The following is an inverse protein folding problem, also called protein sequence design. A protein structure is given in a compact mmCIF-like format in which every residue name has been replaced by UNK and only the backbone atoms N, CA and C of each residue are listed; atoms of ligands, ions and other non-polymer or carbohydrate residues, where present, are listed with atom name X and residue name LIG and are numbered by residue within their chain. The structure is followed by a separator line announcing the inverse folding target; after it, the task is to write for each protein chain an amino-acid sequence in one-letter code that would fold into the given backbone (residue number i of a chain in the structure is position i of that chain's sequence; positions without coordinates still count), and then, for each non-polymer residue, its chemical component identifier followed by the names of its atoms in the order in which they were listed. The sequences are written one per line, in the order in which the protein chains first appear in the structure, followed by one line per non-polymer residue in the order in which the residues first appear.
data_IF_132342900820
#
_entry.id   IF_132342900820
#
_cell.length_a   1.000
_cell.length_b   1.000
_cell.length_c   1.000
_cell.angle_alpha   90.00
_cell.angle_beta   90.00
_cell.angle_gamma   90.00
#
_symmetry.space_group_name_H-M   'P 1'
#
loop_
_entity.id
_entity.type
_entity.pdbx_description
1 polymer ?
#
# COMPACT_ATOMS: atom_id res chain seq x y z
N UNK A 1 -4.15 32.78 11.38
CA UNK A 1 -4.90 32.24 10.34
C UNK A 1 -4.20 30.86 9.64
N UNK A 2 -4.81 30.28 10.52
CA UNK A 2 -4.21 28.84 10.16
C UNK A 2 -4.98 28.60 8.97
N UNK A 3 -4.34 27.99 7.68
CA UNK A 3 -4.70 27.40 6.57
C UNK A 3 -4.88 26.27 6.86
N UNK A 4 -6.05 26.14 7.01
CA UNK A 4 -6.56 24.71 6.55
C UNK A 4 -6.57 24.21 5.82
N UNK A 5 -5.44 23.90 5.09
CA UNK A 5 -4.80 23.14 4.00
C UNK A 5 -5.20 21.67 3.31
N UNK A 6 -6.42 21.68 2.62
CA UNK A 6 -6.76 20.26 2.45
C UNK A 6 -5.76 19.44 1.43
N UNK A 7 -5.18 18.54 2.41
CA UNK A 7 -3.99 17.95 2.02
C UNK A 7 -4.75 16.96 0.58
N UNK A 8 -3.74 17.06 -0.13
CA UNK A 8 -4.86 16.19 -1.57
C UNK A 8 -4.24 14.70 -1.58
N UNK A 9 -4.18 14.14 -0.87
CA UNK A 9 -4.06 12.68 -0.73
C UNK A 9 -4.27 11.55 -1.77
N UNK A 10 -3.18 10.88 -2.54
CA UNK A 10 -3.10 10.07 -3.59
C UNK A 10 -3.37 8.34 -2.82
N UNK A 11 -4.56 8.04 -3.23
CA UNK A 11 -4.90 6.90 -2.96
C UNK A 11 -4.60 5.85 -4.03
N UNK A 12 -3.30 4.63 -4.39
CA UNK A 12 -3.24 3.67 -5.22
C UNK A 12 -3.62 2.00 -4.49
N UNK A 13 -4.76 2.25 -4.99
CA UNK A 13 -5.39 0.56 -5.10
C UNK A 13 -4.67 -0.44 -6.16
N UNK A 14 -3.76 -1.11 -5.93
CA UNK A 14 -3.01 -2.24 -6.50
C UNK A 14 -3.64 -3.21 -6.38
N UNK A 15 -4.53 -3.68 -7.82
CA UNK A 15 -5.10 -5.27 -7.36
C UNK A 15 -4.07 -6.58 -7.91
N UNK A 16 -3.80 -7.32 -7.26
CA UNK A 16 -3.41 -8.37 -7.02
C UNK A 16 -4.10 -10.04 -7.18
N UNK A 17 -3.11 -10.40 -8.01
CA UNK A 17 -3.97 -11.94 -8.14
C UNK A 17 -2.81 -13.00 -8.18
N UNK A 18 -3.05 -13.81 -7.12
CA UNK A 18 -1.77 -14.62 -7.06
C UNK A 18 -1.98 -16.25 -7.41
N UNK A 19 -0.93 -16.87 -7.78
CA UNK A 19 -1.50 -18.46 -8.03
C UNK A 19 -2.01 -19.07 -6.83
N UNK A 20 -2.68 -20.24 -7.05
CA UNK A 20 -3.26 -20.79 -6.24
C UNK A 20 -2.19 -21.70 -5.65
N UNK A 21 -2.01 -21.71 -3.72
CA UNK A 21 -1.30 -22.21 -3.30
C UNK A 21 0.15 -21.60 -2.51
N UNK A 22 -0.04 -19.93 -3.42
CA UNK A 22 1.06 -18.94 -2.73
C UNK A 22 0.26 -18.38 -2.39
N UNK A 23 -0.64 -18.20 -1.15
CA UNK A 23 -1.29 -16.76 -0.98
C UNK A 23 -0.05 -16.74 0.26
N UNK A 24 0.16 -17.63 1.56
CA UNK A 24 0.92 -17.30 2.83
C UNK A 24 2.09 -16.73 2.27
N UNK A 25 2.63 -17.42 0.66
CA UNK A 25 3.68 -16.89 0.67
C UNK A 25 3.79 -15.02 0.27
N UNK A 26 3.04 -14.75 -0.32
CA UNK A 26 2.45 -13.41 -0.75
C UNK A 26 2.37 -12.17 0.36
N UNK A 27 1.48 -12.70 1.40
CA UNK A 27 1.32 -12.64 2.37
C UNK A 27 2.20 -11.96 3.44
N UNK A 28 2.90 -13.24 3.32
CA UNK A 28 4.37 -12.97 4.35
C UNK A 28 5.16 -11.63 3.88
N UNK A 29 5.48 -12.01 2.40
CA UNK A 29 6.25 -10.74 1.78
C UNK A 29 5.69 -9.56 1.76
N UNK A 30 4.58 -9.39 1.52
CA UNK A 30 3.66 -8.35 1.36
C UNK A 30 3.30 -7.65 2.45
N UNK A 31 3.23 -8.34 3.75
CA UNK A 31 3.36 -7.28 5.22
C UNK A 31 4.95 -7.02 5.26
N UNK A 32 5.72 -7.55 5.28
CA UNK A 32 6.95 -6.95 5.32
C UNK A 32 7.45 -5.97 4.57
N UNK A 33 6.94 -5.50 3.35
CA UNK A 33 6.90 -4.61 2.45
C UNK A 33 5.82 -3.48 3.16
N UNK A 34 4.62 -3.98 3.86
CA UNK A 34 3.87 -3.09 3.83
C UNK A 34 4.57 -2.16 5.14
N UNK A 35 4.98 -2.68 6.05
CA UNK A 35 5.57 -2.22 7.38
C UNK A 35 6.58 -1.21 7.58
N UNK A 36 7.29 -1.74 6.64
CA UNK A 36 8.38 -1.05 6.04
C UNK A 36 7.96 0.51 5.27
N UNK A 37 7.03 0.36 4.53
CA UNK A 37 6.30 1.27 3.77
C UNK A 37 5.81 2.71 4.57
N UNK A 38 4.81 1.62 5.56
CA UNK A 38 4.46 2.15 6.57
C UNK A 38 4.86 3.58 7.61
N UNK A 39 6.58 3.16 7.22
CA UNK A 39 7.18 4.20 7.90
C UNK A 39 8.64 5.02 7.05
N UNK A 40 8.16 5.02 5.78
CA UNK A 40 8.47 6.02 5.04
C UNK A 40 7.83 7.46 5.07
N UNK A 41 8.45 8.51 4.43
CA UNK A 41 8.38 9.67 4.53
C UNK A 41 7.07 9.36 3.56
N UNK A 42 5.76 10.37 3.91
CA UNK A 42 4.43 10.76 3.07
C UNK A 42 4.08 9.51 2.71
N UNK A 43 3.95 8.61 3.26
CA UNK A 43 3.43 7.14 3.17
C UNK A 43 1.96 7.41 4.54
N UNK A 44 1.14 7.56 4.06
CA UNK A 44 -0.06 7.95 5.25
C UNK A 44 -0.64 6.16 5.47
N UNK A 45 -0.76 5.27 4.57
CA UNK A 45 -1.09 4.05 4.58
C UNK A 45 -0.55 3.32 3.47
N UNK A 46 -0.09 1.79 3.92
CA UNK A 46 0.01 0.36 3.00
C UNK A 46 -0.91 -0.42 4.03
N UNK A 47 -1.92 -0.36 3.32
CA UNK A 47 -2.72 -1.61 3.80
C UNK A 47 -2.76 -2.59 2.80
N UNK A 48 -2.45 -4.11 3.72
CA UNK A 48 -2.78 -5.14 2.76
C UNK A 48 -4.41 -5.98 3.12
N UNK A 49 -4.68 -5.70 1.96
CA UNK A 49 -6.44 -6.31 2.01
C UNK A 49 -6.37 -7.50 1.53
N UNK A 50 -7.08 -8.86 2.02
CA UNK A 50 -7.92 -9.87 1.45
C UNK A 50 -8.72 -10.22 1.34
N UNK A 51 -9.31 -10.30 -0.18
CA UNK A 51 -10.68 -10.63 -0.75
C UNK A 51 -11.17 -11.38 0.05
N UNK A 52 -12.52 -11.37 0.92
CA UNK A 52 -13.26 -12.52 1.10
C UNK A 52 -13.62 -13.88 0.55
N UNK A 53 -14.27 -13.43 -0.55
CA UNK A 53 -15.05 -14.82 -1.75
C UNK A 53 -13.83 -15.62 -2.10
N UNK A 54 -12.32 -15.05 -2.74
CA UNK A 54 -11.72 -15.52 -3.42
C UNK A 54 -10.16 -15.15 -2.34
N UNK A 55 -9.58 -16.10 -1.49
CA UNK A 55 -8.28 -15.97 -1.00
C UNK A 55 -7.25 -15.79 -2.03
N UNK A 56 -7.05 -15.92 -3.52
CA UNK A 56 -6.35 -15.38 -4.70
C UNK A 56 -5.77 -13.79 -4.63
N UNK A 57 -6.48 -13.23 -4.26
CA UNK A 57 -6.88 -11.51 -4.79
C UNK A 57 -6.34 -11.06 -3.29
N UNK A 58 -5.57 -10.23 -3.81
CA UNK A 58 -5.31 -9.01 -2.54
C UNK A 58 -5.66 -7.74 -3.39
N UNK A 59 -5.14 -6.74 -2.20
CA UNK A 59 -5.35 -5.16 -2.66
C UNK A 59 -4.23 -4.54 -1.88
N UNK A 60 -3.75 -4.43 -2.23
CA UNK A 60 -2.62 -3.06 -1.33
C UNK A 60 -3.05 -1.39 -1.42
N UNK A 61 -3.26 -0.60 -0.33
CA UNK A 61 -3.99 0.35 -0.34
C UNK A 61 -2.81 0.87 -0.34
N UNK A 62 -2.26 2.02 -1.07
CA UNK A 62 -0.96 3.16 -0.63
C UNK A 62 -1.75 4.17 -0.76
N UNK A 63 -1.61 4.77 0.61
CA UNK A 63 -1.83 5.96 0.67
C UNK A 63 -0.94 7.08 0.74
N UNK A 64 -0.69 8.29 -0.15
CA UNK A 64 0.46 8.99 -0.10
C UNK A 64 -0.46 10.31 0.26
N UNK A 65 0.77 11.31 0.68
CA UNK A 65 0.38 12.32 1.04
C UNK A 65 1.38 13.32 0.39
N UNK A 66 2.60 13.38 -0.09
CA UNK A 66 2.95 14.20 -1.04
C UNK A 66 3.26 13.59 -2.76
N UNK A 67 3.38 14.14 -3.42
CA UNK A 67 3.28 13.77 -4.89
C UNK A 67 4.84 12.89 -5.25
N UNK A 68 5.63 12.98 -4.70
CA UNK A 68 7.01 12.11 -4.93
C UNK A 68 6.90 10.81 -4.19
N UNK A 69 6.28 10.75 -2.93
CA UNK A 69 6.23 9.21 -2.16
C UNK A 69 6.18 7.99 -2.61
N UNK A 70 5.14 8.04 -3.81
CA UNK A 70 5.33 6.77 -4.56
C UNK A 70 6.40 6.53 -6.05
N UNK A 71 7.09 7.34 -6.11
CA UNK A 71 8.31 7.14 -6.65
C UNK A 71 9.50 6.82 -5.89
N UNK A 72 9.40 7.21 -4.81
CA UNK A 72 10.50 7.33 -4.10
C UNK A 72 10.22 5.75 -3.40
N UNK A 73 9.03 5.62 -2.88
CA UNK A 73 8.48 3.95 -2.81
C UNK A 73 9.07 2.76 -3.63
N UNK A 74 8.95 3.13 -4.66
CA UNK A 74 9.47 2.34 -5.57
C UNK A 74 10.90 1.95 -6.00
N UNK A 75 11.81 3.15 -5.24
CA UNK A 75 13.58 3.00 -5.31
C UNK A 75 13.71 2.31 -3.87
N UNK A 76 13.03 2.22 -3.14
CA UNK A 76 13.23 1.74 -1.77
C UNK A 76 13.70 0.30 -1.33
N UNK A 77 14.54 -0.59 -0.46
CA UNK A 77 15.43 -1.53 -0.76
C UNK A 77 14.10 -2.52 -0.37
N UNK A 78 12.88 -2.26 0.35
CA UNK A 78 12.00 -3.26 0.69
C UNK A 78 11.47 -3.62 -0.36
N UNK A 79 10.80 -2.49 -1.27
CA UNK A 79 9.76 -2.63 -2.73
C UNK A 79 10.41 -3.09 -3.26
N UNK A 80 11.99 -3.28 -3.57
CA UNK A 80 12.75 -4.29 -4.90
C UNK A 80 12.40 -5.38 -4.44
N UNK A 81 12.93 -5.78 -3.43
CA UNK A 81 12.90 -7.44 -2.25
C UNK A 81 11.43 -7.49 -2.40
N UNK A 82 9.99 -7.01 -2.67
CA UNK A 82 8.97 -7.51 -2.53
C UNK A 82 9.15 -7.79 -4.16
N UNK A 83 8.93 -6.99 -5.01
CA UNK A 83 8.78 -6.92 -6.46
C UNK A 83 9.36 -8.17 -6.73
N UNK A 84 10.85 -8.95 -6.79
CA UNK A 84 11.50 -9.58 -6.90
C UNK A 84 10.77 -11.12 -6.61
N UNK A 85 10.50 -10.78 -4.88
CA UNK A 85 10.00 -12.35 -4.31
C UNK A 85 8.54 -12.54 -4.95
N UNK A 86 7.95 -11.84 -4.44
CA UNK A 86 6.30 -11.87 -5.68
C UNK A 86 6.25 -12.33 -7.45
N UNK A 87 7.16 -12.09 -7.96
CA UNK A 87 7.24 -11.84 -9.09
C UNK A 87 6.69 -13.40 -9.60
N UNK A 88 6.88 -14.58 -9.47
CA UNK A 88 6.75 -15.66 -9.80
C UNK A 88 5.15 -15.94 -9.15
N UNK A 89 5.13 -15.36 -8.49
CA UNK A 89 3.37 -15.96 -7.17
C UNK A 89 2.33 -15.25 -7.99
N UNK A 90 2.89 -14.15 -9.32
CA UNK A 90 1.15 -13.75 -9.79
C UNK A 90 1.24 -14.40 -10.99
N UNK A 91 -0.70 -14.45 -11.20
CA UNK A 91 -1.36 -15.49 -11.87
C UNK A 91 -1.57 -14.35 -13.03
N UNK A 92 -1.88 -12.96 -12.99
CA UNK A 92 -1.86 -12.05 -13.57
C UNK A 92 -1.23 -10.97 -13.37
N UNK A 93 -0.83 -10.20 -14.60
CA UNK A 93 0.50 -9.00 -13.91
C UNK A 93 -0.68 -7.67 -12.95
N UNK A 94 -0.20 -7.81 -11.61
CA UNK A 94 -0.88 -6.61 -11.06
C UNK A 94 -1.31 -5.48 -12.02
N UNK A 95 -2.61 -4.32 -11.76
CA UNK A 95 -3.22 -3.62 -12.03
C UNK A 95 -3.22 -2.09 -10.74
N UNK A 96 -3.35 -1.04 -11.24
CA UNK A 96 -3.43 -0.19 -10.16
C UNK A 96 -4.31 0.58 -10.42
N UNK A 97 -5.06 1.42 -9.71
CA UNK A 97 -6.56 2.92 -9.83
C UNK A 97 -5.72 3.46 -9.22
N UNK A 98 -5.75 4.86 -9.66
CA UNK A 98 -5.53 5.90 -8.90
C UNK A 98 -7.21 6.99 -7.99
N UNK A 99 -7.21 7.14 -7.14
CA UNK A 99 -8.21 7.51 -7.22
C UNK A 99 -7.56 9.52 -5.92
N UNK A 100 -8.87 10.01 -5.79
CA UNK A 100 -8.38 11.61 -4.81
C UNK A 100 -9.42 10.85 -3.86
N UNK A 101 -8.24 11.14 -2.56
CA UNK A 101 -9.09 10.97 -0.99
C UNK A 101 -9.80 12.28 -0.76
N UNK A 102 -11.40 11.99 -0.29
CA UNK A 102 -12.07 12.96 -0.05
C UNK A 102 -12.51 12.91 1.12
N UNK A 103 -12.43 11.99 1.75
CA UNK A 103 -12.86 11.73 3.03
C UNK A 103 -11.72 10.35 3.66
N UNK A 104 -11.08 10.86 5.03
CA UNK A 104 -11.32 12.20 6.02
C UNK A 104 -10.36 12.58 5.44
N UNK A 105 -10.83 14.31 5.68
CA UNK A 105 -9.95 15.48 4.62
C UNK A 105 -8.78 16.10 5.33
N UNK A 106 -8.60 15.24 6.29
CA UNK A 106 -7.35 15.49 7.30
C UNK A 106 -6.11 14.28 7.12
N UNK A 107 -4.57 14.52 6.93
CA UNK A 107 -3.81 13.72 7.39
C UNK A 107 -3.58 12.53 8.55
N UNK A 108 -4.12 13.56 9.63
CA UNK A 108 -4.37 12.81 10.69
C UNK A 108 -5.55 11.11 10.91
N UNK A 109 -6.50 11.64 10.08
CA UNK A 109 -7.34 10.55 9.91
C UNK A 109 -6.94 9.36 9.04
N UNK A 110 -5.87 9.25 8.32
CA UNK A 110 -5.44 8.45 8.09
C UNK A 110 -3.65 8.01 8.23
N UNK A 111 -3.29 8.38 9.24
CA UNK A 111 -2.20 8.43 10.24
C UNK A 111 -2.02 7.05 10.53
N UNK A 112 -1.23 6.30 10.70
CA UNK A 112 -1.13 4.97 11.51
C UNK A 112 -1.17 5.04 13.04
N UNK A 113 -1.49 6.33 13.76
CA UNK A 113 -1.60 6.38 15.13
C UNK A 113 -0.39 5.56 15.63
N UNK A 114 -0.04 6.05 17.06
CA UNK A 114 1.14 5.88 17.67
C UNK A 114 1.16 4.25 18.10
N UNK A 115 0.52 3.10 17.38
CA UNK A 115 0.03 2.10 18.15
C UNK A 115 -0.06 1.15 17.11
N UNK A 116 0.22 1.45 15.38
CA UNK A 116 -0.34 0.08 14.82
C UNK A 116 0.55 -0.30 13.77
N UNK A 117 1.84 -0.02 14.31
CA UNK A 117 3.28 -1.06 13.37
C UNK A 117 4.11 -1.78 13.94
N UNK A 118 3.72 -2.55 14.60
CA UNK A 118 3.49 -4.15 14.92
C UNK A 118 3.41 -5.33 14.19
#
# INVERSE_FOLDING_TARGET
MSSSGSVELLCVHVFVSVKPGTEAAFLEASLANARASAKEPGVSRFDVVQQIDDSTKFVLVEVYNNDSAPAAHKETAHYLKWRETVADMMAEPRSAIKYKNLFPTTDAGWDYGDAALE
#
